data_IF_476109364227
#
_entry.id   IF_476109364227
#
_cell.length_a   1.000
_cell.length_b   1.000
_cell.length_c   1.000
_cell.angle_alpha   90.00
_cell.angle_beta   90.00
_cell.angle_gamma   90.00
#
_symmetry.space_group_name_H-M   'P 1'
#
loop_
_entity.id
_entity.type
_entity.pdbx_description
1 polymer ?
#
# COMPACT_ATOMS: atom_id res chain seq x y z
N UNK A 1 -1.42 1.32 -2.94
CA UNK A 1 -2.53 1.81 -2.12
C UNK A 1 -2.08 2.94 -1.20
N UNK A 2 -2.62 2.96 0.01
CA UNK A 2 -2.27 3.99 0.97
C UNK A 2 -2.14 3.40 2.36
N UNK A 3 -2.25 2.08 2.44
CA UNK A 3 -2.13 1.40 3.72
C UNK A 3 -2.86 0.08 3.72
N UNK A 4 -2.70 -0.68 2.64
CA UNK A 4 -3.35 -1.97 2.53
C UNK A 4 -2.57 -3.08 3.22
N UNK A 5 -2.11 -4.05 2.44
CA UNK A 5 -1.35 -5.17 3.00
C UNK A 5 -0.15 -5.52 2.11
N UNK A 6 -0.32 -5.32 0.82
CA UNK A 6 0.74 -5.61 -0.14
C UNK A 6 1.84 -4.57 0.00
N UNK A 7 2.92 -4.75 -0.68
CA UNK A 7 4.06 -3.80 -0.65
C UNK A 7 3.62 -2.35 -0.77
N UNK A 8 4.45 -1.46 -0.26
CA UNK A 8 4.16 -0.03 -0.30
C UNK A 8 3.87 0.42 -1.72
N UNK A 9 2.69 1.00 -1.92
CA UNK A 9 2.30 1.48 -3.24
C UNK A 9 2.30 3.01 -3.26
N UNK A 10 1.15 3.62 -3.53
CA UNK A 10 1.05 5.06 -3.58
C UNK A 10 1.48 5.66 -2.25
N UNK A 11 1.02 5.07 -1.15
CA UNK A 11 1.37 5.55 0.18
C UNK A 11 1.91 4.41 1.04
N UNK A 12 1.01 3.56 1.53
CA UNK A 12 1.41 2.43 2.36
C UNK A 12 0.83 1.13 1.81
N UNK A 13 1.69 0.12 1.67
CA UNK A 13 1.27 -1.17 1.14
C UNK A 13 0.63 -1.00 -0.24
N UNK A 14 0.15 -2.10 -0.79
CA UNK A 14 -0.47 -2.06 -2.11
C UNK A 14 -1.92 -2.53 -2.06
N UNK A 15 -2.83 -1.60 -1.82
CA UNK A 15 -4.26 -1.93 -1.76
C UNK A 15 -4.76 -2.41 -3.11
#
# INVERSE_FOLDING_TARGET
>A
GIGSQNPXDTAXLWD
#
